data_IF_639515623298
#
_entry.id   IF_639515623298
#
_cell.length_a   1.000
_cell.length_b   1.000
_cell.length_c   1.000
_cell.angle_alpha   90.00
_cell.angle_beta   90.00
_cell.angle_gamma   90.00
#
_symmetry.space_group_name_H-M   'P 1'
#
loop_
_entity.id
_entity.type
_entity.pdbx_description
1 polymer ?
#
# COMPACT_ATOMS: atom_id res chain seq x y z
N UNK A 1 -19.46 -5.56 -7.03
CA UNK A 1 -18.39 -4.87 -6.08
C UNK A 1 -17.35 -5.70 -7.03
N UNK A 2 -16.16 -4.30 -7.21
CA UNK A 2 -14.75 -4.48 -7.98
C UNK A 2 -14.33 -5.38 -7.23
N UNK A 3 -14.03 -6.74 -6.98
CA UNK A 3 -12.57 -7.22 -6.97
C UNK A 3 -11.39 -7.13 -7.31
N UNK A 4 -10.93 -5.95 -7.39
CA UNK A 4 -9.32 -5.64 -7.85
C UNK A 4 -8.46 -6.52 -7.58
N UNK A 5 -7.96 -7.08 -8.60
CA UNK A 5 -6.97 -8.19 -8.35
C UNK A 5 -5.74 -7.09 -8.45
N UNK A 6 -5.02 -7.57 -6.72
CA UNK A 6 -3.72 -7.23 -6.10
C UNK A 6 -2.82 -7.88 -7.10
N UNK A 7 -1.67 -7.29 -7.33
CA UNK A 7 -0.65 -7.86 -8.21
C UNK A 7 0.32 -7.26 -7.04
N UNK A 8 0.58 -8.82 -6.55
CA UNK A 8 2.10 -8.46 -5.75
C UNK A 8 3.46 -8.93 -6.73
N UNK A 9 4.26 -8.17 -6.22
CA UNK A 9 5.97 -8.53 -6.93
C UNK A 9 6.68 -9.32 -6.33
N UNK A 10 7.12 -10.86 -6.68
CA UNK A 10 7.85 -12.02 -6.37
C UNK A 10 8.72 -11.01 -5.07
N UNK A 11 9.26 -10.07 -5.22
CA UNK A 11 9.99 -9.01 -4.06
C UNK A 11 9.15 -9.00 -3.07
N UNK A 12 7.94 -9.38 -2.45
CA UNK A 12 7.09 -8.61 -1.82
C UNK A 12 6.46 -7.25 -1.97
N UNK A 13 6.57 -6.45 -2.75
CA UNK A 13 6.36 -5.30 -3.02
C UNK A 13 4.74 -4.93 -4.09
N UNK A 14 4.47 -4.12 -3.50
CA UNK A 14 3.10 -3.48 -3.93
C UNK A 14 3.23 -1.92 -4.58
N UNK A 15 2.62 -1.49 -5.93
CA UNK A 15 2.12 -0.44 -5.98
C UNK A 15 1.66 0.44 -5.42
N UNK A 16 0.85 1.91 -5.42
CA UNK A 16 -0.02 2.32 -4.79
C UNK A 16 -1.23 2.21 -4.69
N UNK A 17 -1.48 1.52 -5.99
CA UNK A 17 -2.95 1.11 -6.71
C UNK A 17 -3.55 -0.08 -5.68
N UNK A 18 -2.24 -1.33 -5.82
CA UNK A 18 -2.69 -2.49 -5.35
C UNK A 18 -2.50 -2.47 -3.75
N UNK A 19 -1.84 -1.39 -3.18
CA UNK A 19 -1.45 -1.13 -1.76
C UNK A 19 -2.96 -0.57 -0.92
N UNK A 20 -3.31 -0.07 -1.95
CA UNK A 20 -5.15 0.77 -1.79
C UNK A 20 -5.72 -0.41 -1.38
N UNK A 21 -6.15 -1.14 -2.83
CA UNK A 21 -6.88 -2.06 -2.84
C UNK A 21 -7.11 -3.13 -1.74
N UNK A 22 -5.49 -3.95 -1.37
CA UNK A 22 -5.13 -4.52 0.14
C UNK A 22 -6.09 -4.15 0.77
N UNK A 23 -5.32 -2.89 1.24
CA UNK A 23 -6.26 -2.32 2.69
C UNK A 23 -7.80 -1.21 2.45
N UNK A 24 -8.27 -2.46 1.50
CA UNK A 24 -9.57 -1.48 1.35
C UNK A 24 -10.02 0.06 0.82
N UNK A 25 -8.54 0.87 0.60
CA UNK A 25 -8.60 2.15 0.13
C UNK A 25 -8.74 2.84 -0.67
N UNK A 26 -9.67 3.87 -1.55
CA UNK A 26 -8.98 4.37 -2.62
C UNK A 26 -7.61 4.86 -2.75
N UNK A 27 -7.39 4.63 -4.16
CA UNK A 27 -5.99 5.34 -4.34
C UNK A 27 -5.86 6.60 -4.22
N UNK A 28 -6.47 7.31 -3.98
CA UNK A 28 -6.53 8.96 -3.78
C UNK A 28 -6.25 9.07 -2.35
N UNK A 29 -6.87 8.41 -1.24
CA UNK A 29 -6.59 8.33 0.04
C UNK A 29 -5.54 8.03 0.18
N UNK A 30 -4.77 6.70 0.06
CA UNK A 30 -3.57 6.22 0.29
C UNK A 30 -2.47 7.19 -0.31
N UNK A 31 -2.95 7.61 -1.12
CA UNK A 31 -2.06 9.26 -1.69
C UNK A 31 -1.69 9.91 -0.84
N UNK A 32 -3.49 10.78 0.06
CA UNK A 32 -3.19 11.62 0.96
C UNK A 32 -2.07 11.36 1.93
N UNK A 33 -2.86 9.96 2.04
CA UNK A 33 -2.20 9.41 3.52
C UNK A 33 -0.69 9.97 3.57
N UNK A 34 -0.08 9.19 2.34
CA UNK A 34 1.16 8.85 1.74
C UNK A 34 2.21 10.44 1.66
N UNK A 35 1.05 11.48 1.74
CA UNK A 35 1.94 12.97 1.60
C UNK A 35 1.83 13.59 3.27
N UNK A 36 1.05 13.05 4.05
CA UNK A 36 0.87 13.47 5.34
C UNK A 36 1.80 12.64 6.17
N UNK A 37 2.50 11.60 5.31
CA UNK A 37 3.40 10.84 6.74
C UNK A 37 2.14 9.67 7.46
N UNK A 38 0.86 9.43 7.00
CA UNK A 38 -0.16 8.44 7.46
C UNK A 38 -0.06 7.34 6.72
N UNK A 39 -0.25 6.27 7.80
CA UNK A 39 -0.19 4.84 7.02
C UNK A 39 1.15 4.12 7.15
N UNK A 40 0.84 3.04 6.23
CA UNK A 40 1.79 1.86 6.06
C UNK A 40 3.52 2.75 5.41
N UNK A 41 4.54 1.97 5.59
CA UNK A 41 5.46 2.50 5.41
C UNK A 41 5.75 2.34 3.81
N UNK A 42 6.25 3.40 3.39
CA UNK A 42 6.48 2.94 1.59
C UNK A 42 7.97 3.18 1.57
N UNK A 43 8.56 2.65 0.65
CA UNK A 43 9.75 2.65 0.17
C UNK A 43 9.88 3.48 -1.38
N UNK A 44 11.26 4.35 -1.80
CA UNK A 44 11.12 4.93 -2.64
C UNK A 44 12.20 4.44 -3.58
N UNK A 45 11.86 3.36 -4.55
CA UNK A 45 12.38 2.29 -5.42
C UNK A 45 12.60 3.21 -7.05
N UNK A 46 13.25 3.82 -7.70
CA UNK A 46 13.84 4.32 -8.80
C UNK A 46 12.83 5.36 -9.23
N UNK A 47 12.72 6.30 -7.99
CA UNK A 47 11.81 7.57 -8.18
C UNK A 47 10.28 7.31 -8.23
N UNK A 48 9.71 5.66 -8.30
CA UNK A 48 8.50 5.51 -7.87
C UNK A 48 8.32 5.05 -6.18
N UNK A 49 6.92 5.09 -5.10
CA UNK A 49 6.65 4.59 -4.21
C UNK A 49 6.42 3.02 -4.20
N UNK A 50 6.73 2.50 -3.44
CA UNK A 50 6.10 0.96 -3.37
C UNK A 50 5.85 0.87 -2.01
N UNK A 51 5.05 -0.21 -1.59
CA UNK A 51 4.50 -0.53 -0.48
C UNK A 51 5.02 -2.04 -0.15
N UNK A 52 5.54 -2.43 1.10
CA UNK A 52 6.14 -4.24 1.24
C UNK A 52 4.36 -4.40 1.58
N UNK A 53 4.48 -6.10 1.46
CA UNK A 53 3.09 -6.26 2.49
C UNK A 53 3.67 -6.61 3.60
N UNK A 54 4.65 -6.72 3.93
CA UNK A 54 5.10 -6.96 5.24
C UNK A 54 4.57 -5.75 6.38
N UNK A 55 4.78 -4.50 5.49
CA UNK A 55 4.93 -3.01 5.91
C UNK A 55 3.02 -2.96 5.84
N UNK A 56 2.57 -3.46 4.83
CA UNK A 56 1.20 -3.36 5.14
C UNK A 56 0.08 -3.60 6.09
N UNK A 57 0.58 -5.44 6.27
CA UNK A 57 0.31 -6.13 7.77
C UNK A 57 0.59 -5.82 8.77
N UNK A 58 1.60 -5.20 8.90
CA UNK A 58 2.02 -4.32 10.08
C UNK A 58 1.10 -3.18 10.44
N UNK A 59 1.19 -2.59 9.36
CA UNK A 59 -0.47 -1.54 9.79
C UNK A 59 -1.63 -2.04 10.03
N UNK A 60 -2.38 -2.96 9.52
CA UNK A 60 -3.28 -3.76 9.90
C UNK A 60 -3.57 -4.34 11.08
N UNK A 61 -2.39 -4.90 11.60
CA UNK A 61 -2.19 -5.70 12.88
C UNK A 61 -1.93 -4.53 13.74
N UNK A 62 -1.33 -3.61 13.44
CA UNK A 62 -1.28 -2.55 14.36
C UNK A 62 -3.04 -1.69 14.82
N UNK A 63 -3.55 -1.83 13.80
CA UNK A 63 -5.29 -0.91 13.84
C UNK A 63 -5.62 -1.69 14.49
N UNK A 64 -6.05 -2.60 14.94
CA UNK A 64 -6.51 -4.14 15.90
C UNK A 64 -6.05 -3.78 17.35
#
# INVERSE_FOLDING_TARGET
>A
MESTTVRITPDGRMNRRDAASYLGLSYRTLGNWSSRGIGPASVRVGGRRFYRVADLDAFIGAQG
#
